data_IF_550565214347
#
_entry.id   IF_550565214347
#
_cell.length_a   1.000
_cell.length_b   1.000
_cell.length_c   1.000
_cell.angle_alpha   90.00
_cell.angle_beta   90.00
_cell.angle_gamma   90.00
#
_symmetry.space_group_name_H-M   'P 1'
#
loop_
_entity.id
_entity.type
_entity.pdbx_description
1 polymer ?
#
# COMPACT_ATOMS: atom_id res chain seq x y z
N UNK A 1 6.22 24.92 -12.84
CA UNK A 1 6.80 23.72 -11.90
C UNK A 1 4.56 23.02 -11.48
N UNK A 2 4.66 21.89 -12.02
CA UNK A 2 3.56 21.31 -11.42
C UNK A 2 4.10 19.80 -11.57
N UNK A 3 4.47 19.07 -10.64
CA UNK A 3 4.35 17.55 -10.26
C UNK A 3 3.02 17.48 -9.84
N UNK A 4 2.04 17.35 -10.70
CA UNK A 4 1.46 16.22 -10.87
C UNK A 4 1.48 15.09 -10.90
N UNK A 5 1.70 14.13 -9.79
CA UNK A 5 1.97 12.59 -9.56
C UNK A 5 0.27 12.12 -10.29
N UNK A 6 0.72 11.86 -11.51
CA UNK A 6 -0.52 11.34 -12.52
C UNK A 6 -0.43 9.86 -12.30
N UNK A 7 -1.03 9.57 -11.16
CA UNK A 7 -1.64 8.48 -10.52
C UNK A 7 -2.82 8.10 -11.34
N UNK A 8 -2.74 8.19 -12.30
CA UNK A 8 -3.88 8.11 -13.18
C UNK A 8 -4.50 6.65 -13.74
N UNK A 9 -4.01 5.72 -13.09
CA UNK A 9 -4.30 4.36 -12.92
C UNK A 9 -3.88 3.40 -11.62
N UNK A 10 -4.80 3.36 -10.34
CA UNK A 10 -5.14 2.39 -9.66
C UNK A 10 -4.32 1.02 -10.26
N UNK A 11 -4.75 1.17 -11.51
CA UNK A 11 -4.90 -0.27 -12.49
C UNK A 11 -3.59 -0.55 -12.70
N UNK A 12 -2.69 0.04 -12.38
CA UNK A 12 -1.01 0.26 -12.84
C UNK A 12 -0.16 -0.05 -11.29
N UNK A 13 -1.05 0.16 -10.53
CA UNK A 13 -0.37 -0.17 -9.20
C UNK A 13 0.27 -1.87 -8.89
N UNK A 14 -0.99 -2.84 -9.69
CA UNK A 14 -0.35 -4.17 -9.88
C UNK A 14 0.92 -4.23 -10.73
N UNK A 15 1.77 -3.61 -11.16
CA UNK A 15 3.02 -3.20 -12.20
C UNK A 15 4.07 -2.42 -11.26
N UNK A 16 3.87 -2.56 -9.87
CA UNK A 16 4.53 -1.00 -9.34
C UNK A 16 5.93 -1.82 -9.31
N UNK A 17 6.62 -1.21 -9.96
CA UNK A 17 8.31 -1.33 -10.02
C UNK A 17 8.72 -1.55 -8.41
N UNK A 18 10.23 -1.70 -8.16
CA UNK A 18 10.56 -1.27 -7.16
C UNK A 18 10.72 -0.54 -6.55
N UNK A 19 10.96 0.78 -7.64
CA UNK A 19 11.08 1.74 -6.91
C UNK A 19 9.68 2.73 -6.38
N UNK A 20 8.76 2.64 -7.05
CA UNK A 20 7.16 3.04 -6.76
C UNK A 20 6.98 2.07 -5.82
N UNK A 21 7.08 1.08 -5.56
CA UNK A 21 7.19 0.20 -4.19
C UNK A 21 7.82 0.69 -2.92
N UNK A 22 9.13 1.10 -3.17
CA UNK A 22 9.55 1.72 -1.97
C UNK A 22 9.37 3.24 -1.80
N UNK A 23 9.08 4.03 -2.69
CA UNK A 23 8.41 5.12 -3.02
C UNK A 23 7.20 5.37 -2.20
N UNK A 24 5.74 4.14 -2.29
CA UNK A 24 4.90 4.00 -1.71
C UNK A 24 4.96 3.74 -0.39
N UNK A 25 5.91 2.25 0.15
CA UNK A 25 6.08 2.18 1.71
C UNK A 25 6.90 3.45 2.35
N UNK A 26 7.70 4.19 1.49
CA UNK A 26 8.27 5.48 2.20
C UNK A 26 6.91 6.45 2.51
N UNK A 27 5.72 6.61 1.64
CA UNK A 27 4.83 7.57 1.84
C UNK A 27 3.59 6.72 3.09
N UNK A 28 3.38 5.56 3.24
CA UNK A 28 2.62 4.67 4.48
C UNK A 28 3.21 4.83 5.45
N UNK A 29 4.70 5.03 5.98
CA UNK A 29 5.55 5.23 7.07
C UNK A 29 5.08 6.55 7.86
N UNK A 30 4.83 7.74 7.68
CA UNK A 30 4.45 8.77 8.37
C UNK A 30 2.67 8.21 8.70
N UNK A 31 2.48 7.71 7.54
CA UNK A 31 0.58 7.50 7.65
C UNK A 31 0.46 6.63 9.06
N UNK A 32 -0.57 7.26 10.01
CA UNK A 32 -0.70 6.65 10.90
C UNK A 32 -1.96 5.86 10.78
N UNK A 33 -2.20 4.49 11.33
CA UNK A 33 -2.92 3.56 11.01
C UNK A 33 -4.47 4.49 11.41
N UNK A 34 -4.47 4.88 12.18
CA UNK A 34 -6.03 6.06 12.65
C UNK A 34 -6.23 6.68 11.62
N UNK A 35 -5.29 7.27 10.91
CA UNK A 35 -5.47 8.30 9.48
C UNK A 35 -6.45 7.89 8.41
N UNK A 36 -6.76 6.63 8.54
CA UNK A 36 -8.04 6.00 7.99
C UNK A 36 -8.56 4.66 8.12
N UNK A 37 -9.65 4.32 7.90
CA UNK A 37 -10.18 3.62 8.27
C UNK A 37 -10.00 1.87 7.76
N UNK A 38 -9.81 1.24 8.64
CA UNK A 38 -9.78 -0.04 8.55
C UNK A 38 -10.14 -0.66 7.01
N UNK A 39 -11.17 -0.26 6.73
CA UNK A 39 -12.23 -0.76 5.55
C UNK A 39 -11.38 -0.17 4.20
N UNK A 40 -10.76 1.03 4.80
CA UNK A 40 -9.48 1.57 3.29
C UNK A 40 -8.36 0.55 2.94
N UNK A 41 -8.08 0.54 4.39
CA UNK A 41 -6.74 -0.95 4.59
C UNK A 41 -7.21 -1.89 3.82
N UNK A 42 -8.41 -2.53 4.36
CA UNK A 42 -8.56 -3.88 3.81
C UNK A 42 -8.76 -3.81 2.14
N UNK A 43 -9.24 -2.89 1.79
CA UNK A 43 -9.50 -2.30 -0.03
C UNK A 43 -8.07 -2.31 -0.23
N UNK A 44 -7.41 -1.75 0.04
CA UNK A 44 -5.97 -1.34 -0.49
C UNK A 44 -4.84 -2.48 -0.51
N UNK A 45 -5.29 -3.41 0.67
CA UNK A 45 -5.04 -4.79 1.11
C UNK A 45 -5.26 -5.73 -0.79
N UNK A 46 -6.39 -6.10 -0.40
CA UNK A 46 -7.24 -6.65 -1.56
C UNK A 46 -6.93 -6.19 -2.60
N UNK A 47 -6.80 -5.20 -3.36
CA UNK A 47 -6.50 -4.24 -4.46
C UNK A 47 -5.17 -4.42 -4.90
N UNK A 48 -3.93 -4.04 -3.99
CA UNK A 48 -2.53 -4.46 -3.90
C UNK A 48 -2.39 -5.74 -4.61
N UNK A 49 -2.52 -6.45 -3.70
CA UNK A 49 -1.79 -7.69 -3.27
C UNK A 49 -3.03 -8.87 -3.90
N UNK A 50 -4.14 -8.67 -3.74
CA UNK A 50 -5.24 -10.09 -4.03
C UNK A 50 -5.43 -11.11 -2.69
N UNK A 51 -4.77 -10.79 -1.64
CA UNK A 51 -4.62 -11.37 -0.75
C UNK A 51 -5.88 -10.68 0.40
N UNK A 52 -6.72 -11.64 0.57
CA UNK A 52 -8.00 -10.68 0.87
C UNK A 52 -8.25 -11.22 2.91
N UNK A 53 -6.65 -11.32 3.15
CA UNK A 53 -6.42 -11.51 4.80
C UNK A 53 -7.39 -9.40 5.23
N UNK A 54 -8.38 -9.78 5.36
CA UNK A 54 -9.08 -8.75 6.10
C UNK A 54 -8.34 -8.41 7.46
N UNK A 55 -7.72 -7.37 7.83
CA UNK A 55 -7.38 -7.37 9.06
C UNK A 55 -7.95 -6.75 9.90
N UNK A 56 -8.22 -7.48 11.61
CA UNK A 56 -9.24 -7.05 12.19
C UNK A 56 -8.80 -5.64 12.90
N UNK A 57 -7.62 -5.03 12.85
CA UNK A 57 -7.35 -3.89 12.89
C UNK A 57 -6.16 -3.04 11.83
N UNK A 58 -6.86 -1.45 11.95
CA UNK A 58 -6.32 -0.41 11.10
C UNK A 58 -4.38 -0.15 11.02
N UNK A 59 -3.86 -0.72 12.06
CA UNK A 59 -2.56 -1.24 12.74
C UNK A 59 -2.13 -2.66 11.57
N UNK A 60 -2.82 -3.42 11.66
CA UNK A 60 -2.50 -4.80 11.29
C UNK A 60 -2.44 -4.79 9.87
N UNK A 61 -3.31 -3.99 9.08
CA UNK A 61 -3.84 -4.00 7.86
C UNK A 61 -2.82 -2.87 7.38
N UNK A 62 -2.51 -1.91 7.78
CA UNK A 62 -0.96 -1.57 7.80
C UNK A 62 0.06 -2.05 8.06
N UNK A 63 0.77 -2.52 8.47
CA UNK A 63 1.25 -3.43 8.63
C UNK A 63 1.50 -4.60 7.98
N UNK A 64 0.36 -5.27 7.16
CA UNK A 64 0.89 -6.25 6.55
C UNK A 64 0.89 -5.57 5.36
N UNK A 65 0.26 -4.53 4.61
CA UNK A 65 0.86 -3.68 3.54
C UNK A 65 2.44 -3.72 3.39
N UNK A 66 2.44 -2.48 4.78
CA UNK A 66 4.21 -2.60 4.93
C UNK A 66 5.16 -4.28 4.40
N UNK A 67 4.55 -4.95 5.46
CA UNK A 67 5.44 -6.28 5.15
C UNK A 67 5.52 -6.89 3.55
N UNK A 68 4.04 -6.77 2.78
CA UNK A 68 3.84 -7.72 1.50
C UNK A 68 4.86 -6.18 0.57
N UNK A 69 4.94 -5.30 0.75
CA UNK A 69 5.74 -4.27 0.15
C UNK A 69 7.25 -4.72 -0.10
N UNK A 70 7.42 -5.17 1.48
CA UNK A 70 9.09 -5.24 1.39
C UNK A 70 9.30 -6.66 1.51
N UNK A 71 8.58 -7.37 1.82
CA UNK A 71 8.91 -9.02 1.29
C UNK A 71 9.00 -9.36 -0.36
N UNK A 72 8.20 -8.62 -0.98
CA UNK A 72 8.67 -8.54 -2.33
C UNK A 72 10.12 -8.10 -2.60
N UNK A 73 10.65 -7.65 -2.30
CA UNK A 73 12.64 -7.03 -2.31
C UNK A 73 13.44 -8.59 -2.53
N UNK A 74 12.77 -9.75 -2.25
CA UNK A 74 13.84 -10.85 -1.49
C UNK A 74 13.35 -11.97 -3.41
N UNK A 75 12.70 -12.12 -4.58
CA UNK A 75 12.64 -12.33 -5.25
C UNK A 75 13.03 -12.12 -6.41
#
# INVERSE_FOLDING_TARGET
MARQISCEYLSDLRQLTEQQRKSLSAALKPVKADESELRQWNDALTYLFRDSAAQKSAAAAREMLLRQLNNQRQQ
#
